data_IF_785992883925
#
_entry.id   IF_785992883925
#
_cell.length_a   1.000
_cell.length_b   1.000
_cell.length_c   1.000
_cell.angle_alpha   90.00
_cell.angle_beta   90.00
_cell.angle_gamma   90.00
#
_symmetry.space_group_name_H-M   'P 1'
#
loop_
_entity.id
_entity.type
_entity.pdbx_description
1 polymer ?
#
# COMPACT_ATOMS: atom_id res chain seq x y z
N UNK A 1 -28.36 -2.38 -17.16
CA UNK A 1 -27.67 -2.59 -15.86
C UNK A 1 -26.71 -3.62 -16.12
N UNK A 2 -25.71 -3.97 -15.05
CA UNK A 2 -25.02 -4.76 -15.40
C UNK A 2 -24.39 -5.25 -13.70
N UNK A 3 -24.77 -6.20 -13.53
CA UNK A 3 -24.12 -6.85 -11.91
C UNK A 3 -22.40 -7.17 -12.13
N UNK A 4 -21.57 -6.40 -11.37
CA UNK A 4 -20.49 -7.02 -10.81
C UNK A 4 -20.40 -7.53 -9.47
N UNK A 5 -18.91 -8.18 -9.54
CA UNK A 5 -18.53 -8.99 -8.33
C UNK A 5 -17.29 -8.14 -8.28
N UNK A 6 -17.23 -7.68 -7.11
CA UNK A 6 -16.30 -6.82 -6.11
C UNK A 6 -15.20 -7.56 -5.17
N UNK A 7 -14.13 -7.93 -5.63
CA UNK A 7 -13.16 -8.72 -4.50
C UNK A 7 -12.14 -8.22 -3.65
N UNK A 8 -12.27 -8.03 -2.66
CA UNK A 8 -10.96 -6.85 -1.98
C UNK A 8 -10.67 -8.30 -0.89
N UNK A 9 -9.60 -8.41 -0.92
CA UNK A 9 -8.30 -8.89 -0.11
C UNK A 9 -7.34 -7.59 0.59
N UNK A 10 -7.29 -8.03 1.73
CA UNK A 10 -6.53 -6.74 2.69
C UNK A 10 -5.40 -8.04 3.56
N UNK A 11 -4.51 -7.56 3.87
CA UNK A 11 -3.49 -7.74 4.68
C UNK A 11 -3.32 -6.89 6.37
N UNK A 12 -3.03 -7.21 7.28
CA UNK A 12 -3.30 -6.57 8.57
C UNK A 12 -2.21 -6.98 9.34
N UNK A 13 -1.86 -6.06 10.58
CA UNK A 13 -1.24 -6.52 11.72
C UNK A 13 -1.95 -7.00 12.67
N UNK A 14 -1.50 -8.43 12.83
CA UNK A 14 -1.96 -9.50 14.08
C UNK A 14 -0.72 -9.25 14.91
N UNK A 15 -1.29 -9.25 16.54
CA UNK A 15 -2.60 -9.64 16.93
C UNK A 15 -3.48 -8.11 17.15
N UNK A 16 -2.71 -6.89 16.58
CA UNK A 16 -3.37 -5.73 16.49
C UNK A 16 -4.77 -5.90 16.15
N UNK A 17 -5.32 -6.43 15.13
CA UNK A 17 -5.99 -6.78 14.15
C UNK A 17 -7.19 -8.27 14.59
N UNK A 18 -8.25 -8.12 15.47
CA UNK A 18 -8.66 -9.72 15.29
C UNK A 18 -8.86 -9.99 14.01
N UNK A 19 -8.69 -11.65 14.19
CA UNK A 19 -9.32 -12.23 13.19
C UNK A 19 -11.00 -13.01 13.39
N UNK A 20 -11.53 -12.44 12.30
CA UNK A 20 -12.83 -12.26 12.54
C UNK A 20 -13.69 -11.71 11.64
N UNK A 21 -15.06 -11.94 11.56
CA UNK A 21 -15.74 -11.45 10.50
C UNK A 21 -15.92 -9.91 10.30
N UNK A 22 -16.09 -9.19 9.44
CA UNK A 22 -16.08 -8.32 9.69
C UNK A 22 -15.34 -7.17 9.90
N UNK A 23 -13.95 -7.21 9.46
CA UNK A 23 -12.53 -6.79 9.83
C UNK A 23 -12.80 -5.81 8.91
N UNK A 24 -12.56 -4.48 9.53
CA UNK A 24 -11.81 -4.20 10.46
C UNK A 24 -12.84 -3.75 12.27
N UNK A 25 -14.03 -3.74 11.85
CA UNK A 25 -14.93 -2.97 12.98
C UNK A 25 -15.12 -4.35 14.02
N UNK A 26 -15.10 -5.43 13.95
CA UNK A 26 -14.89 -6.49 14.67
C UNK A 26 -13.83 -6.60 15.94
N UNK A 27 -12.41 -5.81 15.29
CA UNK A 27 -12.02 -5.26 16.51
C UNK A 27 -12.07 -4.35 17.18
N UNK A 28 -11.63 -4.35 18.86
CA UNK A 28 -12.20 -3.68 20.31
C UNK A 28 -11.91 -2.38 19.88
N UNK A 29 -12.28 -1.41 19.58
CA UNK A 29 -12.02 0.14 19.53
C UNK A 29 -12.29 0.72 18.22
N UNK A 30 -12.76 -0.24 17.45
CA UNK A 30 -12.53 0.35 15.79
C UNK A 30 -13.70 -0.27 15.08
N UNK A 31 -14.76 -0.20 16.37
CA UNK A 31 -16.63 0.01 15.12
C UNK A 31 -16.92 0.94 14.79
N UNK A 32 -15.80 2.10 14.65
CA UNK A 32 -16.49 2.71 13.20
C UNK A 32 -15.69 3.22 12.15
N UNK A 33 -14.36 2.01 11.79
CA UNK A 33 -13.59 2.42 11.43
C UNK A 33 -13.71 1.57 9.45
N UNK A 34 -15.53 1.17 9.51
CA UNK A 34 -15.32 1.51 8.52
C UNK A 34 -15.83 2.37 7.54
N UNK A 35 -15.17 2.57 5.95
CA UNK A 35 -15.22 3.63 5.27
C UNK A 35 -15.66 2.46 3.84
N UNK A 36 -16.02 3.02 3.12
CA UNK A 36 -16.33 3.14 1.78
C UNK A 36 -15.29 2.86 0.58
N UNK A 37 -15.14 2.37 -0.33
CA UNK A 37 -14.42 2.33 -1.28
C UNK A 37 -14.83 3.29 -2.21
N UNK A 38 -14.08 4.63 -2.44
CA UNK A 38 -14.53 6.05 -3.04
C UNK A 38 -14.33 5.84 -4.61
N UNK A 39 -15.45 6.43 -5.59
CA UNK A 39 -14.98 7.09 -6.77
C UNK A 39 -13.88 8.18 -6.73
N UNK A 40 -13.01 7.93 -7.59
CA UNK A 40 -11.83 9.19 -7.43
C UNK A 40 -11.33 9.84 -9.05
N UNK A 41 -11.83 9.02 -9.68
CA UNK A 41 -11.44 9.46 -11.36
C UNK A 41 -12.64 9.19 -12.20
N UNK A 42 -13.32 9.90 -13.15
CA UNK A 42 -14.60 9.75 -14.09
C UNK A 42 -15.68 10.06 -13.49
N UNK A 43 -15.49 10.13 -12.14
CA UNK A 43 -16.94 9.93 -11.28
C UNK A 43 -18.52 10.31 -11.80
N UNK A 44 -18.35 10.78 -12.88
CA UNK A 44 -19.79 11.35 -13.89
C UNK A 44 -19.95 10.40 -14.45
N UNK A 45 -19.21 8.98 -14.67
CA UNK A 45 -19.37 7.64 -15.76
C UNK A 45 -19.22 6.38 -14.52
N UNK A 46 -19.74 6.76 -13.57
CA UNK A 46 -19.52 5.51 -12.45
C UNK A 46 -20.71 4.46 -12.65
N UNK A 47 -21.89 5.32 -13.26
CA UNK A 47 -22.75 3.93 -13.38
C UNK A 47 -23.68 4.08 -12.14
N UNK A 48 -23.72 5.05 -11.08
CA UNK A 48 -24.31 5.21 -9.74
C UNK A 48 -23.72 4.73 -8.68
N UNK A 49 -22.79 4.35 -8.86
CA UNK A 49 -21.42 3.37 -8.05
C UNK A 49 -21.85 4.69 -6.48
N UNK A 50 -21.21 5.82 -6.91
CA UNK A 50 -21.53 6.50 -6.19
C UNK A 50 -22.48 6.96 -4.64
N UNK A 51 -23.44 6.61 -5.15
CA UNK A 51 -25.11 6.08 -4.63
C UNK A 51 -24.65 5.44 -3.68
N UNK A 52 -24.12 4.27 -4.10
CA UNK A 52 -24.48 2.72 -2.86
C UNK A 52 -23.13 2.22 -2.84
N UNK A 53 -21.89 2.69 -2.79
CA UNK A 53 -20.27 2.16 -2.67
C UNK A 53 -20.32 1.28 -1.74
N UNK A 54 -19.44 0.12 -2.23
CA UNK A 54 -18.82 -0.82 -1.41
C UNK A 54 -18.05 -0.83 -0.45
N UNK A 55 -18.24 -1.47 1.22
CA UNK A 55 -17.19 -1.11 1.89
C UNK A 55 -16.16 -1.73 2.12
N UNK A 56 -15.35 -1.38 3.04
CA UNK A 56 -14.15 -2.11 2.81
C UNK A 56 -13.55 -3.83 3.97
N UNK A 57 -15.49 -3.70 4.76
CA UNK A 57 -15.64 -4.92 5.24
C UNK A 57 -15.22 -5.81 4.80
N UNK A 58 -14.44 -6.34 5.73
CA UNK A 58 -13.76 -8.01 4.91
C UNK A 58 -13.89 -8.62 6.00
N UNK A 59 -13.62 -10.60 5.97
CA UNK A 59 -14.20 -11.94 7.10
C UNK A 59 -12.46 -12.14 6.62
N UNK A 60 -11.90 -12.08 8.20
CA UNK A 60 -10.84 -13.37 8.16
C UNK A 60 -10.45 -14.19 7.69
N UNK A 61 -9.45 -14.50 6.56
CA UNK A 61 -9.31 -16.06 6.11
C UNK A 61 -8.20 -16.54 6.74
N UNK A 62 -6.93 -15.68 7.24
CA UNK A 62 -6.05 -16.71 7.94
C UNK A 62 -5.18 -15.66 8.92
N UNK A 63 -4.81 -16.24 9.88
CA UNK A 63 -3.86 -15.32 11.01
C UNK A 63 -2.39 -16.05 11.27
N UNK A 64 -1.26 -15.25 11.40
CA UNK A 64 -0.10 -15.63 11.83
C UNK A 64 0.65 -15.08 12.97
N UNK A 65 0.33 -15.73 13.90
CA UNK A 65 1.09 -14.90 14.72
C UNK A 65 2.83 -14.74 14.47
N UNK A 66 3.52 -15.42 13.80
CA UNK A 66 4.98 -15.71 13.94
C UNK A 66 5.23 -14.03 13.13
N UNK A 67 4.13 -14.21 12.12
CA UNK A 67 4.71 -13.16 11.10
C UNK A 67 4.03 -11.81 11.54
N UNK A 68 3.32 -11.38 12.31
CA UNK A 68 2.19 -10.98 12.85
C UNK A 68 1.22 -10.47 12.10
N UNK A 69 0.62 -11.19 11.00
CA UNK A 69 -0.38 -11.08 9.87
C UNK A 69 -1.48 -11.52 9.92
N UNK A 70 -2.47 -10.67 9.66
CA UNK A 70 -3.22 -12.07 8.98
C UNK A 70 -3.92 -11.60 7.64
N UNK A 71 -4.75 -12.20 7.17
CA UNK A 71 -5.26 -11.60 6.15
C UNK A 71 -6.99 -12.20 6.10
N UNK A 72 -7.45 -10.64 5.39
CA UNK A 72 -8.98 -11.25 5.23
C UNK A 72 -9.77 -10.71 3.74
N UNK A 73 -10.48 -11.38 3.41
CA UNK A 73 -11.34 -11.00 2.09
C UNK A 73 -12.45 -11.21 2.31
N UNK A 74 -13.30 -10.59 0.89
CA UNK A 74 -14.56 -10.13 0.61
C UNK A 74 -15.08 -10.53 -0.69
N UNK A 75 -16.22 -10.93 -1.03
CA UNK A 75 -16.83 -10.60 -2.55
C UNK A 75 -18.33 -9.74 -2.28
N UNK A 76 -18.24 -8.71 -2.99
CA UNK A 76 -19.74 -8.15 -2.80
C UNK A 76 -20.21 -7.29 -4.31
N UNK A 77 -21.21 -8.07 -4.94
CA UNK A 77 -22.05 -7.41 -5.82
C UNK A 77 -22.55 -5.94 -6.04
N UNK A 78 -22.03 -5.48 -7.33
CA UNK A 78 -22.70 -4.05 -7.39
C UNK A 78 -23.26 -3.99 -8.04
N UNK A 79 -24.70 -3.27 -8.74
CA UNK A 79 -24.80 -3.18 -9.94
C UNK A 79 -24.82 -1.89 -10.54
N UNK A 80 -24.56 -1.60 -11.82
CA UNK A 80 -23.98 -0.24 -12.12
C UNK A 80 -24.97 -0.44 -13.58
N UNK A 81 -24.97 1.17 -14.00
CA UNK A 81 -25.29 1.14 -15.70
C UNK A 81 -24.43 0.64 -16.51
N UNK A 82 -25.04 0.20 -17.46
CA UNK A 82 -24.05 -0.52 -18.89
C UNK A 82 -23.07 0.67 -19.39
N UNK A 83 -21.90 0.25 -19.93
CA UNK A 83 -21.04 1.38 -19.87
C UNK A 83 -20.25 2.55 -18.85
N UNK A 84 -20.58 1.76 -18.15
CA UNK A 84 -20.02 3.04 -16.85
C UNK A 84 -18.47 2.52 -17.03
N UNK A 85 -17.60 3.72 -17.08
CA UNK A 85 -15.96 3.58 -16.73
C UNK A 85 -15.64 4.60 -15.96
N UNK A 86 -14.74 4.29 -14.50
CA UNK A 86 -14.72 5.18 -13.60
C UNK A 86 -13.09 4.23 -12.70
N UNK A 87 -12.55 4.88 -11.86
CA UNK A 87 -11.45 4.27 -10.70
C UNK A 87 -12.14 4.15 -9.58
N UNK A 88 -12.14 3.43 -8.81
CA UNK A 88 -12.17 3.25 -7.21
C UNK A 88 -11.67 3.33 -6.51
N UNK A 89 -11.39 3.85 -5.26
CA UNK A 89 -10.00 3.11 -4.51
C UNK A 89 -10.10 3.15 -3.13
N UNK A 90 -9.26 2.23 -2.75
CA UNK A 90 -9.58 2.49 -0.75
C UNK A 90 -8.02 3.30 -0.38
N UNK A 91 -8.37 4.17 0.28
CA UNK A 91 -7.03 5.08 1.21
C UNK A 91 -7.31 5.35 2.47
N UNK A 92 -6.11 4.67 2.66
CA UNK A 92 -5.88 4.85 4.25
C UNK A 92 -4.38 4.78 4.77
N UNK A 93 -3.95 5.23 6.30
CA UNK A 93 -2.63 5.29 6.68
C UNK A 93 -2.27 3.57 6.93
N UNK A 94 -0.91 3.61 6.31
CA UNK A 94 -0.04 2.34 6.50
C UNK A 94 -0.29 1.55 7.99
N UNK A 95 -0.38 0.40 7.87
CA UNK A 95 -0.76 -0.63 9.37
C UNK A 95 0.89 -0.76 9.57
N UNK A 96 1.88 -0.74 8.90
CA UNK A 96 2.91 -0.99 9.06
C UNK A 96 4.15 -0.08 8.43
N UNK A 97 5.12 0.51 9.12
CA UNK A 97 6.34 1.04 8.66
C UNK A 97 6.76 -0.22 7.65
N UNK A 98 7.59 0.62 6.57
CA UNK A 98 8.61 0.49 5.74
C UNK A 98 9.98 0.79 5.90
N UNK A 99 11.12 -0.33 6.48
CA UNK A 99 12.17 -0.36 7.17
C UNK A 99 13.51 0.24 6.14
N UNK A 100 13.35 0.37 4.67
CA UNK A 100 14.37 0.50 4.26
C UNK A 100 13.54 0.90 2.94
N UNK A 101 13.56 2.57 2.30
CA UNK A 101 14.20 3.20 3.19
C UNK A 101 13.05 3.56 4.48
N UNK A 102 13.42 3.63 5.73
CA UNK A 102 12.88 3.63 6.98
C UNK A 102 11.39 4.90 6.71
N UNK A 103 10.59 4.56 6.57
CA UNK A 103 9.07 5.52 6.35
C UNK A 103 7.88 5.03 7.31
N UNK A 104 8.14 6.22 8.39
CA UNK A 104 6.69 6.17 9.26
C UNK A 104 6.03 6.89 9.06
N UNK A 105 4.22 7.03 9.29
CA UNK A 105 3.28 7.32 8.70
C UNK A 105 3.07 7.19 7.34
N UNK A 106 3.22 6.05 6.76
CA UNK A 106 2.55 6.52 5.27
C UNK A 106 1.46 6.14 5.05
N UNK A 107 0.88 6.95 3.98
CA UNK A 107 -0.56 6.40 3.49
C UNK A 107 -0.48 5.21 2.42
N UNK A 108 -1.44 4.34 2.25
CA UNK A 108 -1.30 3.14 1.10
C UNK A 108 -2.49 3.41 0.26
N UNK A 109 -2.72 3.61 -0.76
CA UNK A 109 -3.79 4.03 -2.06
C UNK A 109 -3.50 2.73 -2.55
N UNK A 110 -4.76 2.29 -2.86
CA UNK A 110 -5.29 0.72 -3.85
C UNK A 110 -5.95 1.07 -4.49
N UNK A 111 -5.98 1.53 -6.05
CA UNK A 111 -7.17 1.95 -7.08
C UNK A 111 -7.28 0.70 -7.94
N UNK A 112 -8.48 0.54 -8.08
CA UNK A 112 -8.79 0.05 -9.26
C UNK A 112 -9.56 0.73 -10.25
N UNK A 113 -9.51 0.42 -11.77
CA UNK A 113 -9.79 0.88 -12.94
C UNK A 113 -11.22 -0.05 -13.37
N UNK A 114 -12.12 0.12 -12.86
CA UNK A 114 -13.25 -0.38 -13.63
C UNK A 114 -14.09 0.36 -15.15
N UNK A 115 -13.98 -0.40 -16.04
CA UNK A 115 -15.06 -0.42 -17.39
C UNK A 115 -15.60 -1.14 -18.51
N UNK A 116 -16.62 -1.06 -18.02
CA UNK A 116 -18.43 -1.60 -18.92
C UNK A 116 -18.45 -1.54 -19.73
N UNK A 117 -18.11 -0.43 -20.55
CA UNK A 117 -18.58 -0.07 -22.06
C UNK A 117 -17.74 -1.58 -23.04
N UNK A 118 -18.86 -1.79 -23.87
CA UNK A 118 -19.03 -2.71 -24.81
C UNK A 118 -17.38 -2.59 -25.74
N UNK A 119 -16.69 -3.68 -25.85
CA UNK A 119 -15.92 -4.19 -26.59
C UNK A 119 -15.97 -4.15 -28.12
N UNK A 120 -15.04 -3.65 -28.85
CA UNK A 120 -15.21 -4.03 -30.10
C UNK A 120 -15.97 -5.40 -30.92
N UNK A 121 -15.57 -6.48 -30.12
CA UNK A 121 -15.96 -7.76 -30.31
C UNK A 121 -17.55 -8.13 -29.84
N UNK A 122 -17.83 -6.79 -29.40
CA UNK A 122 -19.61 -6.89 -28.67
C UNK A 122 -19.05 -7.79 -27.60
N UNK A 123 -18.60 -8.00 -26.34
CA UNK A 123 -18.46 -8.25 -24.95
C UNK A 123 -18.25 -7.25 -24.30
N UNK A 124 -18.57 -7.48 -22.80
CA UNK A 124 -18.28 -6.78 -21.74
C UNK A 124 -17.13 -7.33 -21.78
N UNK A 125 -16.34 -6.00 -21.36
CA UNK A 125 -14.55 -6.41 -20.40
C UNK A 125 -14.86 -7.13 -18.84
N UNK A 126 -14.19 -8.30 -18.88
CA UNK A 126 -13.84 -8.99 -17.45
C UNK A 126 -12.49 -8.53 -17.44
N UNK A 127 -12.06 -7.55 -16.06
CA UNK A 127 -10.69 -7.68 -15.60
C UNK A 127 -10.21 -8.91 -15.00
N UNK A 128 -8.48 -8.71 -15.46
CA UNK A 128 -8.12 -9.74 -15.04
C UNK A 128 -8.02 -9.95 -13.40
N UNK A 129 -7.65 -11.24 -12.94
CA UNK A 129 -7.29 -11.69 -11.89
C UNK A 129 -5.79 -11.82 -11.01
N UNK A 130 -5.62 -10.60 -10.18
CA UNK A 130 -4.41 -11.38 -9.67
C UNK A 130 -4.38 -11.49 -8.16
N UNK A 131 -3.72 -12.47 -7.15
CA UNK A 131 -3.96 -12.35 -6.06
C UNK A 131 -1.79 -12.95 -5.93
N UNK A 132 -1.27 -11.60 -4.82
CA UNK A 132 -0.08 -12.17 -4.62
C UNK A 132 -0.68 -12.36 -3.06
N UNK A 133 0.28 -13.74 -2.57
CA UNK A 133 0.39 -14.05 -0.92
C UNK A 133 1.79 -12.93 -0.30
N UNK A 134 0.84 -12.04 0.64
CA UNK A 134 1.87 -11.30 1.47
C UNK A 134 2.29 -12.10 2.81
N UNK A 135 3.51 -11.75 3.48
CA UNK A 135 4.47 -11.41 2.92
C UNK A 135 5.48 -12.60 1.95
N UNK A 136 6.18 -11.95 0.88
CA UNK A 136 7.01 -12.72 0.07
C UNK A 136 8.50 -12.29 0.51
N UNK A 137 9.39 -13.19 0.20
CA UNK A 137 10.80 -13.62 0.93
C UNK A 137 11.93 -13.93 -0.23
N UNK A 138 12.86 -12.64 0.73
CA UNK A 138 13.79 -12.41 0.27
C UNK A 138 15.24 -12.85 1.00
N UNK A 139 15.86 -14.25 0.56
CA UNK A 139 17.64 -14.02 1.27
C UNK A 139 18.39 -12.95 0.58
N UNK A 140 19.01 -12.36 2.05
CA UNK A 140 19.78 -10.75 1.95
C UNK A 140 20.95 -11.19 0.81
N UNK A 141 21.04 -10.58 0.00
CA UNK A 141 22.33 -10.81 -1.25
C UNK A 141 21.91 -11.68 -1.99
N UNK A 142 20.87 -12.23 -2.24
CA UNK A 142 20.42 -12.75 -3.33
C UNK A 142 19.27 -12.82 -3.96
N UNK A 143 19.10 -12.31 -5.28
CA UNK A 143 18.51 -12.14 -6.58
C UNK A 143 17.18 -13.31 -6.39
N UNK A 144 16.01 -12.60 -6.22
CA UNK A 144 14.70 -13.50 -5.83
C UNK A 144 14.30 -13.13 -7.17
N UNK A 145 13.73 -14.15 -7.65
CA UNK A 145 12.71 -13.83 -8.69
C UNK A 145 10.76 -13.99 -7.83
N UNK A 146 10.14 -13.25 -8.08
CA UNK A 146 8.54 -13.22 -7.45
C UNK A 146 7.56 -13.13 -8.75
N UNK A 147 7.06 -13.97 -9.17
CA UNK A 147 5.71 -14.21 -10.04
C UNK A 147 4.51 -13.94 -9.91
N UNK A 148 3.85 -12.85 -10.34
CA UNK A 148 2.83 -12.53 -9.87
C UNK A 148 1.90 -13.15 -10.31
N UNK A 149 0.86 -13.91 -10.03
CA UNK A 149 -0.32 -14.78 -10.41
C UNK A 149 -1.11 -13.98 -11.26
N UNK A 150 -1.06 -14.03 -12.58
CA UNK A 150 -2.58 -13.13 -13.50
C UNK A 150 -3.11 -13.66 -14.71
N UNK A 151 -4.35 -13.88 -14.39
CA UNK A 151 -5.41 -14.32 -15.85
C UNK A 151 -6.31 -13.78 -16.27
N UNK A 152 -6.85 -14.10 -16.71
CA UNK A 152 -7.88 -13.03 -17.33
C UNK A 152 -8.91 -14.16 -18.17
N UNK A 153 -10.34 -14.21 -18.02
CA UNK A 153 -10.88 -14.94 -19.16
C UNK A 153 -11.84 -14.45 -19.91
N UNK A 154 -10.81 -13.52 -20.17
CA UNK A 154 -11.87 -13.14 -22.26
C UNK A 154 -10.24 -13.41 -22.92
N UNK A 155 -10.59 -14.56 -23.69
CA UNK A 155 -9.46 -14.84 -24.33
C UNK A 155 -9.20 -14.18 -25.70
N UNK A 156 -8.01 -14.22 -25.66
CA UNK A 156 -7.06 -13.23 -26.57
C UNK A 156 -6.38 -12.05 -25.80
N UNK A 157 -6.73 -11.73 -24.73
CA UNK A 157 -6.25 -10.48 -24.22
C UNK A 157 -4.78 -10.55 -23.74
N UNK A 158 -4.02 -9.47 -23.39
CA UNK A 158 -3.18 -9.09 -23.09
C UNK A 158 -2.68 -8.73 -21.69
N UNK A 159 -2.14 -9.62 -21.31
CA UNK A 159 -2.33 -8.83 -19.86
C UNK A 159 -0.44 -8.54 -19.49
N UNK A 160 -0.55 -6.68 -19.18
CA UNK A 160 0.80 -6.42 -18.65
C UNK A 160 0.73 -5.92 -17.35
N UNK A 161 2.02 -6.10 -16.69
CA UNK A 161 2.25 -5.81 -15.18
C UNK A 161 3.12 -4.37 -15.69
N UNK A 162 2.34 -3.46 -14.71
CA UNK A 162 3.27 -2.03 -14.43
C UNK A 162 3.71 -1.53 -12.78
N UNK A 163 4.35 -0.82 -12.50
CA UNK A 163 4.85 -0.18 -11.34
C UNK A 163 3.32 0.81 -10.87
N UNK A 164 2.83 0.55 -10.30
CA UNK A 164 1.81 1.46 -9.37
C UNK A 164 2.53 3.17 -9.54
N UNK A 165 1.38 4.01 -10.28
CA UNK A 165 2.02 5.58 -10.22
C UNK A 165 1.42 6.67 -9.33
N UNK A 166 1.95 7.96 -9.16
CA UNK A 166 1.10 9.03 -8.91
C UNK A 166 1.03 9.80 -10.49
N UNK A 167 -0.09 9.70 -10.92
CA UNK A 167 -0.45 11.08 -12.20
C UNK A 167 -1.00 12.10 -11.87
N UNK A 168 0.07 13.34 -12.30
CA UNK A 168 -0.35 14.52 -11.31
C UNK A 168 -1.83 15.13 -12.15
N UNK A 169 -2.84 15.63 -11.47
CA UNK A 169 -4.16 16.07 -12.07
C UNK A 169 -4.35 17.54 -11.52
N UNK A 170 -5.07 18.34 -12.37
CA UNK A 170 -6.02 19.32 -11.44
C UNK A 170 -6.68 19.11 -10.67
N UNK A 171 -5.53 18.86 -8.97
CA UNK A 171 -6.20 18.97 -7.78
C UNK A 171 -7.73 19.95 -7.59
N UNK A 172 -8.52 19.55 -7.29
CA UNK A 172 -9.27 20.44 -6.11
C UNK A 172 -8.60 20.78 -5.38
N UNK A 173 -8.45 21.82 -4.60
CA UNK A 173 -7.10 22.14 -3.35
C UNK A 173 -7.94 21.22 -2.13
N UNK A 174 -7.08 20.73 -1.86
CA UNK A 174 -6.90 20.11 -0.37
C UNK A 174 -7.76 20.98 0.69
N UNK A 175 -8.86 20.27 0.63
CA UNK A 175 -9.64 21.12 1.94
C UNK A 175 -8.86 21.05 3.46
N UNK A 176 -8.16 21.95 3.48
CA UNK A 176 -6.78 21.90 4.87
C UNK A 176 -7.82 21.36 6.00
N UNK A 177 -8.99 21.42 5.85
CA UNK A 177 -9.36 22.07 7.28
C UNK A 177 -10.93 21.41 7.67
N UNK A 178 -10.93 20.07 6.95
CA UNK A 178 -12.42 18.92 7.07
C UNK A 178 -11.46 17.48 7.95
N UNK A 179 -10.57 17.48 7.52
CA UNK A 179 -10.00 16.18 7.94
C UNK A 179 -9.19 16.00 9.38
N UNK A 180 -8.45 17.79 9.44
CA UNK A 180 -7.70 17.29 11.14
C UNK A 180 -8.36 17.45 12.33
N UNK A 181 -9.87 17.30 11.95
CA UNK A 181 -10.62 17.18 13.37
C UNK A 181 -11.15 15.70 13.66
N UNK A 182 -11.02 15.17 12.81
CA UNK A 182 -11.74 13.30 12.84
C UNK A 182 -10.25 12.63 13.59
N UNK A 183 -9.12 13.09 13.21
CA UNK A 183 -7.96 12.42 13.85
C UNK A 183 -7.21 12.32 14.98
N UNK A 184 -7.71 14.23 15.80
CA UNK A 184 -7.61 14.38 16.97
C UNK A 184 -8.45 13.69 18.11
N UNK A 185 -9.47 13.31 17.69
CA UNK A 185 -10.18 12.69 18.78
C UNK A 185 -9.99 11.22 19.13
N UNK A 186 -9.69 10.49 18.19
CA UNK A 186 -9.43 8.72 18.56
C UNK A 186 -7.68 9.09 19.33
N UNK A 187 -7.25 9.66 18.87
CA UNK A 187 -5.71 10.31 19.53
C UNK A 187 -5.47 10.14 21.14
N UNK A 188 -6.42 11.14 21.23
CA UNK A 188 -6.73 11.60 22.53
C UNK A 188 -7.26 11.07 23.40
N UNK A 189 -8.04 9.81 22.95
CA UNK A 189 -8.92 8.72 23.43
C UNK A 189 -8.02 7.78 24.48
N UNK A 190 -7.01 7.46 23.32
CA UNK A 190 -6.15 6.24 23.67
C UNK A 190 -4.58 7.14 24.56
N UNK A 191 -4.38 8.02 24.58
CA UNK A 191 -3.43 8.80 25.61
C UNK A 191 -4.08 9.01 26.57
N UNK A 192 -5.15 9.05 27.11
CA UNK A 192 -6.18 9.28 27.97
C UNK A 192 -6.09 8.12 29.34
N UNK A 193 -6.40 7.08 28.81
CA UNK A 193 -6.34 5.85 30.01
C UNK A 193 -5.16 5.53 30.33
N UNK A 194 -4.17 5.63 29.42
CA UNK A 194 -2.13 5.25 29.84
C UNK A 194 -1.58 6.19 31.11
N UNK A 195 -2.36 7.64 31.36
CA UNK A 195 -2.68 8.57 32.06
C UNK A 195 -3.43 8.49 33.56
N UNK A 196 -3.46 7.69 33.58
CA UNK A 196 -4.89 7.47 35.28
C UNK A 196 -3.79 6.62 36.22
N UNK A 197 -3.06 6.40 36.13
CA UNK A 197 -2.50 5.48 36.91
C UNK A 197 -1.06 5.31 37.60
N UNK A 198 -0.39 6.62 37.32
CA UNK A 198 0.66 7.11 38.15
C UNK A 198 0.88 8.52 38.74
N UNK A 199 0.40 8.11 39.83
CA UNK A 199 0.83 9.82 40.85
C UNK A 199 2.36 9.24 40.76
N UNK A 200 2.95 11.00 40.65
CA UNK A 200 4.24 11.11 40.96
C UNK A 200 4.26 12.24 40.58
N UNK A 201 5.01 14.00 41.45
CA UNK A 201 4.65 15.37 40.99
C UNK A 201 5.57 15.75 40.64
N UNK A 202 4.79 17.47 39.66
CA UNK A 202 5.22 18.24 39.02
C UNK A 202 6.42 19.17 39.29
N UNK A 203 7.16 18.87 38.24
CA UNK A 203 8.79 19.42 38.92
C UNK A 203 8.63 20.23 37.67
N UNK A 204 8.33 21.45 37.65
CA UNK A 204 8.03 23.13 36.41
C UNK A 204 9.81 23.32 35.89
N UNK A 205 9.90 22.60 34.45
CA UNK A 205 10.73 22.77 33.40
C UNK A 205 10.68 23.99 32.81
N UNK A 206 11.44 25.15 32.91
CA UNK A 206 11.13 26.66 32.31
C UNK A 206 11.50 26.33 30.93
N UNK A 207 10.61 26.71 30.36
CA UNK A 207 10.37 26.69 28.22
C UNK A 207 11.93 27.80 28.20
N UNK A 208 12.88 26.60 27.55
CA UNK A 208 13.93 27.51 26.77
C UNK A 208 13.93 27.30 24.83
N UNK A 209 13.74 28.21 24.03
CA UNK A 209 13.26 28.45 22.70
C UNK A 209 14.31 26.83 21.81
N UNK A 210 13.32 26.14 21.53
CA UNK A 210 14.06 24.83 20.85
C UNK A 210 13.31 24.80 19.81
N UNK A 211 13.55 24.94 18.38
CA UNK A 211 13.02 24.62 17.02
C UNK A 211 11.61 24.93 16.65
N UNK A 212 11.89 25.56 15.58
CA UNK A 212 10.94 25.65 14.61
C UNK A 212 10.09 26.56 13.53
N UNK A 213 10.15 27.97 14.28
CA UNK A 213 9.35 28.97 13.48
C UNK A 213 10.54 29.98 13.21
N UNK A 214 10.32 30.16 12.15
CA UNK A 214 11.24 30.91 10.87
C UNK A 214 10.12 32.47 10.73
N UNK A 215 10.24 32.71 10.96
CA UNK A 215 9.72 34.53 10.74
C UNK A 215 9.57 34.98 9.24
N UNK A 216 8.78 34.63 8.26
CA UNK A 216 8.82 35.10 7.15
C UNK A 216 7.99 36.44 6.81
N UNK A 217 8.82 37.55 6.34
CA UNK A 217 7.79 38.86 6.19
C UNK A 217 7.99 39.90 7.34
N UNK A 218 7.75 41.25 7.31
CA UNK A 218 7.98 42.31 7.71
C UNK A 218 7.18 42.33 9.04
N UNK A 219 7.07 41.76 9.79
CA UNK A 219 6.19 41.67 11.00
C UNK A 219 6.39 40.38 12.27
N UNK A 220 6.98 40.67 13.53
CA UNK A 220 7.14 39.84 14.56
C UNK A 220 5.75 39.90 15.24
N UNK A 221 5.13 38.48 15.38
CA UNK A 221 4.25 38.16 16.48
C UNK A 221 4.59 37.76 17.77
N UNK A 222 3.71 37.93 18.57
CA UNK A 222 4.15 38.39 20.14
C UNK A 222 4.59 36.59 20.39
N UNK A 223 5.47 35.99 21.28
CA UNK A 223 5.70 35.11 21.63
C UNK A 223 7.46 34.47 20.35
N UNK A 224 7.52 35.56 19.56
CA UNK A 224 8.73 34.65 18.60
C UNK A 224 10.01 35.04 19.18
N UNK A 225 10.86 33.90 18.75
CA UNK A 225 12.51 34.12 19.18
C UNK A 225 13.33 35.31 18.54
N UNK A 226 14.00 36.03 19.09
CA UNK A 226 14.72 37.24 18.81
C UNK A 226 16.49 36.41 17.93
N UNK A 227 16.19 35.49 17.16
CA UNK A 227 17.21 34.58 16.62
C UNK A 227 17.43 34.68 15.07
N UNK A 228 16.72 35.51 14.55
CA UNK A 228 16.50 35.69 12.97
C UNK A 228 17.70 36.95 12.72
N UNK A 229 18.43 37.06 11.61
CA UNK A 229 19.62 38.32 11.27
C UNK A 229 18.83 39.43 11.45
N UNK A 230 17.90 39.73 10.99
CA UNK A 230 16.68 41.01 10.85
C UNK A 230 16.79 42.03 12.18
N UNK A 231 16.72 40.86 12.95
CA UNK A 231 16.09 41.44 14.39
C UNK A 231 17.00 41.45 15.41
N UNK A 232 18.31 41.53 15.34
CA UNK A 232 19.37 41.64 16.35
C UNK A 232 19.79 43.12 16.60
N UNK A 233 19.04 43.81 16.31
CA UNK A 233 19.32 45.70 16.61
C UNK A 233 17.97 46.54 16.49
N UNK A 234 17.16 45.90 16.61
CA UNK A 234 16.04 46.37 17.40
C UNK A 234 16.27 46.34 18.29
N UNK A 235 15.19 47.58 18.89
CA UNK A 235 14.95 47.79 20.65
C UNK A 235 13.72 47.48 20.88
N UNK A 236 13.20 46.10 20.41
CA UNK A 236 11.57 46.09 20.99
C UNK A 236 12.11 44.69 21.28
N UNK A 237 13.30 43.91 22.05
CA UNK A 237 13.07 42.67 22.48
C UNK A 237 13.54 42.66 23.69
N UNK A 238 12.93 41.58 24.38
CA UNK A 238 13.29 41.86 26.24
C UNK A 238 13.34 40.59 26.04
N UNK A 239 14.71 40.07 26.62
CA UNK A 239 15.22 38.82 26.72
C UNK A 239 15.08 37.96 25.48
N UNK A 240 14.74 36.87 25.40
CA UNK A 240 14.52 35.68 23.73
C UNK A 240 13.66 36.04 23.46
N UNK A 241 12.76 36.89 23.45
CA UNK A 241 11.15 37.06 22.97
C UNK A 241 11.34 38.65 22.01
N UNK A 242 9.88 38.99 21.43
CA UNK A 242 9.73 40.13 21.17
C UNK A 242 8.61 40.70 21.92
N UNK A 243 8.71 41.83 22.38
CA UNK A 243 7.99 42.89 23.52
C UNK A 243 6.59 43.51 22.91
N UNK A 244 6.52 43.77 21.70
CA UNK A 244 5.62 44.85 21.03
C UNK A 244 5.58 44.55 19.51
N UNK A 245 4.22 44.26 19.09
CA UNK A 245 4.26 44.30 17.26
C UNK A 245 4.24 45.05 16.73
N UNK A 246 5.35 46.25 16.91
CA UNK A 246 6.23 46.72 16.16
C UNK A 246 7.46 46.87 15.02
N UNK A 247 6.99 46.45 14.06
CA UNK A 247 8.46 45.74 13.14
C UNK A 247 9.59 46.64 13.14
N UNK A 248 10.93 45.78 12.57
CA UNK A 248 12.18 46.09 12.85
C UNK A 248 12.23 46.88 11.78
N UNK A 249 13.33 48.07 11.74
CA UNK A 249 13.92 48.95 10.58
C UNK A 249 14.24 48.52 9.32
N UNK A 250 14.08 49.35 7.65
CA UNK A 250 14.97 48.77 6.78
C UNK A 250 15.95 49.51 6.47
N UNK A 251 17.25 48.37 6.50
CA UNK A 251 18.60 49.17 5.72
C UNK A 251 18.65 49.14 4.03
N UNK A 252 18.37 50.41 3.88
CA UNK A 252 18.62 50.73 2.28
C UNK A 252 19.86 50.78 2.27
N UNK A 253 20.62 50.19 1.53
CA UNK A 253 22.16 50.51 1.12
C UNK A 253 22.07 49.98 -0.60
N UNK A 254 23.00 51.08 -0.97
CA UNK A 254 22.81 51.13 -2.93
C UNK A 254 23.80 50.33 -3.74
N UNK A 255 23.66 49.90 -4.61
CA UNK A 255 24.50 49.99 -5.38
C UNK A 255 25.89 49.82 -6.02
N UNK A 256 26.35 48.40 -5.94
CA UNK A 256 27.76 48.77 -7.03
C UNK A 256 27.92 47.70 -7.82
N UNK A 257 28.45 47.28 -9.05
CA UNK A 257 28.65 46.70 -10.16
C UNK A 257 29.82 45.97 -9.72
N UNK A 258 30.02 44.17 -10.52
CA UNK A 258 30.73 43.52 -11.51
C UNK A 258 30.41 42.32 -11.54
N UNK A 259 30.62 41.77 -12.88
CA UNK A 259 31.00 41.26 -13.80
C UNK A 259 30.68 39.59 -13.65
N UNK A 260 30.31 39.02 -14.92
CA UNK A 260 30.57 37.40 -15.37
C UNK A 260 29.60 36.59 -14.64
N UNK A 261 29.36 35.52 -15.40
CA UNK A 261 29.34 35.00 -16.72
C UNK A 261 28.21 34.58 -17.62
N UNK A 262 27.61 34.40 -18.66
CA UNK A 262 26.57 33.80 -19.33
C UNK A 262 26.85 32.84 -20.06
N UNK A 263 26.02 31.80 -19.54
CA UNK A 263 25.80 30.45 -20.41
C UNK A 263 24.83 30.39 -21.20
N UNK A 264 24.49 30.60 -22.42
CA UNK A 264 23.14 30.90 -23.42
C UNK A 264 22.77 29.26 -23.77
N UNK A 265 21.35 29.31 -23.60
CA UNK A 265 20.76 27.70 -24.49
C UNK A 265 19.03 28.18 -25.27
N UNK A 266 19.76 28.32 -26.56
CA UNK A 266 18.81 28.97 -27.37
C UNK A 266 17.43 28.17 -27.78
N UNK A 267 16.22 28.59 -27.50
CA UNK A 267 15.08 28.32 -27.71
C UNK A 267 14.86 28.49 -29.58
N UNK A 268 14.37 28.28 -29.81
CA UNK A 268 13.81 28.25 -31.34
C UNK A 268 12.77 27.90 -31.38
N UNK A 269 11.32 28.73 -31.60
CA UNK A 269 10.47 28.90 -31.80
C UNK A 269 10.36 29.17 -33.37
N UNK A 270 9.34 28.20 -33.74
CA UNK A 270 8.67 28.06 -35.37
C UNK A 270 7.94 28.55 -35.49
N UNK A 271 7.24 30.09 -35.74
CA UNK A 271 5.89 30.28 -35.98
C UNK A 271 5.39 29.80 -37.25
N UNK A 272 4.45 29.36 -37.15
CA UNK A 272 3.31 29.29 -38.23
C UNK A 272 2.38 29.82 -38.36
N UNK A 273 2.06 30.48 -38.84
CA UNK A 273 1.07 31.53 -39.34
C UNK A 273 -0.44 30.48 -39.95
N UNK A 274 -1.40 30.78 -39.73
CA UNK A 274 -2.40 30.94 -40.47
C UNK A 274 -3.31 31.51 -40.29
N UNK A 275 -3.46 32.19 -41.56
CA UNK A 275 -4.79 33.65 -41.91
C UNK A 275 -6.34 32.67 -41.49
N UNK A 276 -6.69 33.69 -40.57
CA UNK A 276 -8.27 33.47 -40.15
C UNK A 276 -9.25 33.83 -41.11
N UNK A 277 -9.86 33.09 -41.84
CA UNK A 277 -11.28 33.72 -42.85
C UNK A 277 -12.34 33.94 -41.91
N UNK A 278 -12.42 35.29 -41.78
CA UNK A 278 -14.06 35.35 -40.59
C UNK A 278 -15.46 34.85 -41.30
N UNK A 279 -15.91 33.83 -40.28
CA UNK A 279 -17.40 33.27 -41.21
C UNK A 279 -17.54 32.02 -40.56
N UNK A 280 -16.80 31.23 -39.50
CA UNK A 280 -17.14 29.81 -39.09
C UNK A 280 -16.61 30.07 -37.99
N UNK A 281 -17.99 29.63 -37.40
CA UNK A 281 -18.24 29.32 -35.60
C UNK A 281 -17.08 27.81 -35.15
N UNK A 282 -16.41 28.08 -34.05
CA UNK A 282 -15.65 26.80 -33.98
C UNK A 282 -16.66 25.80 -32.85
N UNK A 283 -17.09 25.21 -33.39
CA UNK A 283 -17.77 23.92 -32.45
C UNK A 283 -16.20 23.06 -31.90
N UNK A 284 -16.52 22.44 -30.81
CA UNK A 284 -15.54 21.87 -29.84
C UNK A 284 -13.97 21.53 -30.13
N UNK A 285 -13.31 21.40 -28.77
CA UNK A 285 -12.60 20.22 -28.90
C UNK A 285 -12.51 19.97 -26.86
N UNK A 286 -13.20 19.18 -26.50
CA UNK A 286 -13.43 18.82 -25.02
C UNK A 286 -11.32 18.42 -24.51
N UNK A 287 -11.15 18.91 -23.42
CA UNK A 287 -10.40 17.69 -23.06
C UNK A 287 -10.84 18.00 -21.41
N UNK A 288 -10.96 16.62 -20.85
CA UNK A 288 -11.18 16.26 -19.63
C UNK A 288 -10.23 16.42 -18.81
N UNK A 289 -10.41 17.82 -18.04
CA UNK A 289 -9.43 18.04 -16.26
C UNK A 289 -9.58 16.97 -16.08
N UNK A 290 -8.66 16.36 -15.97
CA UNK A 290 -7.50 15.32 -14.99
C UNK A 290 -7.44 15.29 -14.01
N UNK A 291 -8.10 14.66 -13.34
CA UNK A 291 -7.96 14.57 -11.61
C UNK A 291 -6.71 13.65 -11.04
N UNK A 292 -5.46 13.82 -10.55
CA UNK A 292 -5.00 13.57 -10.01
C UNK A 292 -5.21 11.94 -9.19
N UNK A 293 -4.32 10.55 -9.79
CA UNK A 293 -4.37 9.56 -9.38
C UNK A 293 -3.55 9.40 -8.72
N UNK A 294 -3.70 8.57 -7.51
CA UNK A 294 -2.47 7.99 -6.72
C UNK A 294 -2.39 6.81 -6.58
N UNK A 295 -1.99 5.99 -6.93
CA UNK A 295 -2.20 4.60 -7.38
C UNK A 295 -1.76 3.64 -5.66
N UNK A 296 -0.60 4.19 -5.45
CA UNK A 296 0.18 3.77 -4.41
C UNK A 296 0.33 4.57 -3.45
N UNK A 297 0.06 6.32 -2.99
CA UNK A 297 0.51 6.81 -1.84
C UNK A 297 1.65 6.75 -1.76
N UNK A 298 2.52 6.35 -0.25
CA UNK A 298 3.26 6.58 0.30
C UNK A 298 4.21 4.88 -0.09
N UNK A 299 4.11 4.44 -1.13
CA UNK A 299 4.46 3.20 -1.35
C UNK A 299 4.89 2.61 -3.33
N UNK A 300 5.21 3.95 -4.04
CA UNK A 300 5.06 3.74 -5.47
C UNK A 300 6.44 3.71 -4.96
N UNK A 301 6.92 2.95 -6.49
CA UNK A 301 8.38 2.61 -6.62
C UNK A 301 9.06 4.01 -7.36
N UNK A 302 10.41 4.44 -6.79
CA UNK A 302 11.29 3.51 -6.54
C UNK A 302 11.76 3.40 -5.25
N UNK A 303 10.60 4.24 -4.27
CA UNK A 303 11.38 4.88 -3.59
C UNK A 303 11.44 3.65 -1.85
N UNK A 304 10.33 2.66 -2.50
CA UNK A 304 10.57 1.27 -1.38
C UNK A 304 10.89 -0.16 -1.72
N UNK A 305 11.55 0.05 -2.59
CA UNK A 305 12.37 -1.64 -3.16
C UNK A 305 13.55 -0.50 -2.99
N UNK A 306 14.87 -1.52 -3.31
CA UNK A 306 16.06 -1.59 -3.48
C UNK A 306 16.23 -0.79 -4.84
N UNK A 307 17.65 -0.20 -5.04
CA UNK A 307 17.53 -0.26 -6.59
C UNK A 307 18.68 -0.94 -7.73
N UNK A 308 17.96 -1.05 -8.38
CA UNK A 308 18.22 -2.42 -9.39
C UNK A 308 16.57 -3.31 -9.53
N UNK A 309 15.68 -3.05 -8.80
CA UNK A 309 14.35 -3.87 -8.67
C UNK A 309 14.03 -3.84 -10.12
N UNK A 310 13.52 -4.53 -10.82
CA UNK A 310 12.96 -4.73 -12.08
C UNK A 310 11.27 -5.52 -11.89
N UNK A 311 10.57 -4.89 -13.25
CA UNK A 311 9.82 -5.26 -13.32
C UNK A 311 9.34 -6.12 -14.63
N UNK A 312 9.28 -7.51 -15.45
CA UNK A 312 9.20 -7.75 -16.09
C UNK A 312 8.15 -8.99 -16.64
N UNK A 313 7.67 -8.83 -18.00
CA UNK A 313 6.41 -10.17 -17.56
C UNK A 313 5.64 -10.56 -16.35
N UNK A 314 5.23 -10.06 -16.03
CA UNK A 314 4.91 -10.18 -14.07
C UNK A 314 5.45 -10.57 -13.19
N UNK A 315 7.14 -11.21 -13.85
CA UNK A 315 7.82 -11.13 -12.58
C UNK A 315 9.04 -10.03 -12.44
N UNK A 316 8.78 -10.23 -10.90
CA UNK A 316 9.67 -8.62 -10.06
C UNK A 316 10.98 -9.91 -9.87
N UNK A 317 12.13 -8.90 -10.12
CA UNK A 317 13.54 -9.05 -9.46
C UNK A 317 13.73 -8.37 -8.54
N UNK A 318 14.03 -9.08 -7.70
CA UNK A 318 14.48 -8.45 -6.19
C UNK A 318 15.87 -8.83 -5.54
N UNK A 319 16.33 -7.85 -5.33
CA UNK A 319 17.58 -8.33 -4.51
C UNK A 319 17.68 -7.31 -2.91
N UNK A 320 17.40 -8.01 -2.15
CA UNK A 320 17.72 -7.23 -0.33
C UNK A 320 19.01 -7.20 -0.14
N UNK A 321 19.29 -5.99 0.45
CA UNK A 321 20.77 -5.88 0.83
C UNK A 321 20.55 -5.95 2.54
N UNK A 322 19.93 -5.90 2.82
CA UNK A 322 19.56 -5.16 4.82
C UNK A 322 18.91 -6.31 5.03
N UNK A 323 19.01 -7.13 6.06
CA UNK A 323 18.86 -8.14 6.58
C UNK A 323 17.62 -7.70 7.15
N UNK A 324 16.96 -8.78 7.91
CA UNK A 324 15.34 -8.53 8.65
C UNK A 324 15.08 -7.22 8.42
N UNK A 325 14.95 -6.78 6.93
CA UNK A 325 13.85 -5.76 6.60
C UNK A 325 12.88 -6.09 5.73
N UNK A 326 11.66 -4.77 5.95
CA UNK A 326 10.49 -4.99 5.30
C UNK A 326 10.78 -4.06 4.29
N UNK A 327 10.40 -4.67 2.52
CA UNK A 327 9.91 -3.67 1.57
C UNK A 327 8.22 -4.10 1.35
N UNK A 328 8.09 -2.57 0.40
CA UNK A 328 6.67 -2.54 -0.19
C UNK A 328 6.21 -2.77 -1.46
N UNK A 329 5.96 -3.18 -2.17
CA UNK A 329 5.45 -3.45 -3.52
C UNK A 329 4.22 -2.61 -3.76
N UNK A 330 3.98 -2.09 -5.04
CA UNK A 330 2.95 -1.37 -5.53
C UNK A 330 2.90 -1.39 -7.04
N UNK A 331 1.81 -2.34 -8.04
CA UNK A 331 1.92 -3.23 -8.99
C UNK A 331 0.66 -2.49 -9.23
N UNK A 332 0.11 -2.21 -10.92
CA UNK A 332 -1.01 -2.80 -11.85
C UNK A 332 -1.11 -3.81 -12.37
N UNK A 333 -2.01 -4.40 -12.83
CA UNK A 333 -2.21 -5.30 -13.45
C UNK A 333 -3.44 -4.89 -14.25
N UNK A 334 -2.95 -4.76 -15.58
CA UNK A 334 -3.58 -4.24 -16.70
C UNK A 334 -3.77 -5.48 -17.51
N UNK A 335 -5.35 -5.43 -18.39
CA UNK A 335 -5.48 -6.37 -19.61
C UNK A 335 -5.78 -5.13 -20.68
N UNK A 336 -5.33 -5.47 -21.89
CA UNK A 336 -5.19 -5.76 -23.31
C UNK A 336 -6.35 -5.41 -24.02
N UNK A 337 -7.09 -5.86 -24.59
CA UNK A 337 -7.74 -6.61 -26.04
C UNK A 337 -7.06 -7.31 -26.53
N UNK A 338 -5.46 -7.07 -26.81
CA UNK A 338 -4.67 -7.29 -27.68
C UNK A 338 -3.51 -7.14 -27.23
N UNK A 339 -1.87 -7.70 -27.90
CA UNK A 339 -1.24 -7.33 -27.60
C UNK A 339 -0.81 -5.69 -28.35
N UNK A 340 -1.15 -5.41 -29.17
CA UNK A 340 -0.69 -4.39 -29.81
C UNK A 340 -1.95 -2.44 -29.70
N UNK A 341 -2.53 -3.19 -28.53
CA UNK A 341 -3.36 -2.13 -27.79
C UNK A 341 -2.27 -1.41 -26.96
N UNK A 342 -2.41 0.21 -27.03
CA UNK A 342 -1.60 0.91 -25.95
C UNK A 342 -2.66 1.36 -24.84
N UNK A 343 -3.66 1.42 -24.95
CA UNK A 343 -4.71 1.60 -23.56
C UNK A 343 -5.28 0.54 -22.67
N UNK A 344 -5.18 0.20 -21.76
CA UNK A 344 -5.91 -0.78 -20.83
C UNK A 344 -7.31 -0.65 -20.77
N UNK A 345 -7.81 -1.65 -20.90
CA UNK A 345 -9.52 -1.65 -20.59
C UNK A 345 -9.71 -2.05 -18.99
N UNK A 346 -9.07 -2.18 -18.35
CA UNK A 346 -9.15 -2.26 -16.72
C UNK A 346 -7.90 -2.27 -16.12
N UNK A 347 -7.92 -2.21 -14.71
CA UNK A 347 -6.89 -2.68 -14.04
C UNK A 347 -7.11 -2.64 -12.69
N UNK A 348 -6.35 -3.96 -12.16
CA UNK A 348 -6.64 -4.17 -10.78
C UNK A 348 -5.21 -4.12 -9.98
N UNK A 349 -5.42 -3.35 -8.90
CA UNK A 349 -4.00 -3.19 -7.91
C UNK A 349 -3.12 -4.50 -6.79
N UNK A 350 -2.59 -4.56 -7.38
CA UNK A 350 -1.62 -5.82 -6.24
C UNK A 350 -0.63 -4.71 -5.89
N UNK A 351 -0.59 -4.99 -4.07
CA UNK A 351 0.19 -4.60 -3.13
C UNK A 351 0.68 -5.56 -2.04
N UNK A 352 1.74 -5.69 -1.84
CA UNK A 352 2.10 -6.80 -0.76
C UNK A 352 3.93 -6.59 -0.52
N UNK A 353 3.73 -6.65 1.01
CA UNK A 353 5.89 -6.74 1.26
C UNK A 353 6.54 -8.09 1.01
N UNK A 354 7.81 -7.57 1.05
CA UNK A 354 8.72 -8.40 1.03
C UNK A 354 9.77 -8.30 2.43
N UNK A 355 10.04 -9.61 2.85
CA UNK A 355 10.89 -9.16 3.89
C UNK A 355 12.23 -10.09 3.72
N UNK A 356 13.12 -9.45 3.68
CA UNK A 356 14.40 -10.53 3.61
C UNK A 356 15.12 -10.68 5.02
N UNK A 357 15.34 -11.87 4.45
CA UNK A 357 15.58 -12.91 5.50
C UNK A 357 17.43 -12.95 5.99
N UNK A 358 18.08 -12.97 6.61
CA UNK A 358 19.19 -13.06 6.98
C UNK A 358 20.26 -14.14 6.10
N UNK A 359 21.24 -14.00 5.93
CA UNK A 359 21.72 -15.27 5.43
C UNK A 359 21.44 -16.74 6.56
N UNK A 360 20.80 -17.56 5.54
CA UNK A 360 20.90 -18.73 6.46
C UNK A 360 22.14 -19.83 7.35
N UNK A 361 22.40 -19.84 8.47
CA UNK A 361 23.57 -20.54 8.97
C UNK A 361 23.57 -21.62 8.23
N UNK A 362 22.49 -22.17 8.14
CA UNK A 362 22.80 -24.06 7.18
C UNK A 362 22.63 -23.33 5.53
N UNK A 363 23.28 -23.86 5.23
CA UNK A 363 23.09 -23.85 3.26
C UNK A 363 22.63 -24.91 2.82
N UNK A 364 22.32 -25.64 3.58
CA UNK A 364 21.01 -27.11 3.00
C UNK A 364 20.20 -26.56 3.22
N UNK A 365 19.60 -26.79 2.16
CA UNK A 365 17.76 -26.47 1.98
C UNK A 365 16.95 -27.41 2.64
N UNK A 366 16.71 -27.38 3.79
CA UNK A 366 14.99 -28.02 4.61
C UNK A 366 14.39 -28.83 3.54
N UNK A 367 14.11 -29.70 4.06
CA UNK A 367 13.21 -31.13 3.38
C UNK A 367 12.18 -30.59 4.03
N UNK A 368 10.72 -30.17 2.94
CA UNK A 368 8.91 -30.05 3.23
C UNK A 368 8.81 -31.41 2.76
N UNK A 369 7.74 -32.71 3.80
CA UNK A 369 7.43 -33.64 3.20
C UNK A 369 5.41 -33.67 3.58
N UNK A 370 4.75 -34.02 3.04
CA UNK A 370 4.96 -34.50 1.15
C UNK A 370 4.98 -33.47 0.65
N UNK A 371 5.77 -33.46 -0.44
CA UNK A 371 5.41 -32.58 -1.61
C UNK A 371 4.80 -33.03 -2.79
N UNK A 372 4.26 -34.56 -2.80
CA UNK A 372 3.52 -34.82 -4.16
C UNK A 372 2.58 -35.41 -3.91
N UNK A 373 1.87 -35.13 -4.51
CA UNK A 373 0.35 -35.54 -4.43
C UNK A 373 -1.12 -34.50 -4.33
N UNK A 374 -1.37 -34.52 -5.19
CA UNK A 374 -3.00 -33.59 -5.34
C UNK A 374 -3.60 -34.59 -3.91
N UNK A 375 -3.90 -33.71 -2.77
CA UNK A 375 -5.04 -34.57 -1.56
C UNK A 375 -5.83 -34.31 -2.28
N UNK A 376 -6.74 -35.04 -2.81
CA UNK A 376 -8.35 -35.30 -2.41
C UNK A 376 -8.76 -35.03 -1.20
N UNK A 377 -10.23 -34.15 -1.27
CA UNK A 377 -10.38 -33.98 0.04
C UNK A 377 -12.22 -33.72 -0.53
N UNK A 378 -12.91 -34.29 0.39
CA UNK A 378 -14.42 -34.07 0.03
C UNK A 378 -14.95 -32.59 0.78
N UNK A 379 -15.71 -32.01 0.16
CA UNK A 379 -16.96 -30.79 0.85
C UNK A 379 -17.04 -31.22 1.99
N UNK A 380 -17.76 -30.45 3.17
CA UNK A 380 -17.88 -30.49 4.51
C UNK A 380 -17.58 -31.65 5.04
N UNK A 381 -16.27 -32.36 4.53
CA UNK A 381 -15.59 -32.93 5.32
C UNK A 381 -14.69 -32.72 6.35
N UNK A 382 -14.18 -32.84 7.57
CA UNK A 382 -12.91 -32.41 8.05
C UNK A 382 -11.60 -33.32 7.83
N UNK A 383 -10.90 -32.49 6.93
CA UNK A 383 -9.62 -33.10 7.13
C UNK A 383 -8.60 -32.93 7.72
N UNK A 384 -6.94 -34.00 7.73
CA UNK A 384 -6.37 -33.39 8.79
C UNK A 384 -4.76 -34.04 7.85
N UNK A 385 -3.83 -33.50 8.12
CA UNK A 385 -3.12 -33.88 7.35
C UNK A 385 -1.30 -33.19 8.17
N UNK A 386 -0.20 -34.15 8.27
CA UNK A 386 0.93 -33.76 8.59
C UNK A 386 1.54 -33.11 7.28
N UNK A 387 2.25 -31.76 7.44
CA UNK A 387 3.30 -31.58 6.95
C UNK A 387 4.78 -31.36 7.75
N UNK A 388 5.87 -31.95 7.50
CA UNK A 388 6.93 -32.48 7.86
C UNK A 388 8.30 -31.74 7.53
N UNK A 389 8.69 -31.30 8.19
CA UNK A 389 10.32 -30.30 7.60
C UNK A 389 11.53 -31.42 8.75
N UNK A 390 12.59 -31.49 7.77
CA UNK A 390 13.48 -31.82 8.18
C UNK A 390 15.04 -30.84 7.80
N UNK A 391 15.50 -30.40 9.01
CA UNK A 391 16.73 -29.67 8.94
C UNK A 391 17.83 -30.57 8.71
N UNK A 392 18.86 -30.23 7.81
CA UNK A 392 19.94 -31.42 7.25
C UNK A 392 21.07 -30.81 7.83
N UNK A 393 21.31 -29.91 8.10
CA UNK A 393 22.13 -29.06 8.92
C UNK A 393 22.73 -29.78 10.12
N UNK A 394 21.93 -30.28 10.55
CA UNK A 394 21.84 -30.65 12.44
C UNK A 394 20.97 -32.06 12.32
N UNK A 395 21.61 -33.12 12.01
CA UNK A 395 20.90 -34.29 12.55
C UNK A 395 20.05 -35.05 13.43
N UNK A 396 21.00 -34.07 15.10
CA UNK A 396 20.62 -34.10 15.91
C UNK A 396 19.65 -33.47 16.15
N UNK A 397 19.19 -32.30 15.77
CA UNK A 397 18.61 -30.66 16.40
C UNK A 397 17.24 -30.37 15.35
N UNK A 398 16.81 -29.99 15.25
CA UNK A 398 15.84 -30.03 14.63
C UNK A 398 15.75 -27.97 14.57
N UNK A 399 16.28 -27.27 14.91
CA UNK A 399 16.51 -25.88 14.65
C UNK A 399 15.15 -25.38 14.00
N UNK A 400 14.40 -25.99 13.32
CA UNK A 400 13.16 -25.03 12.67
C UNK A 400 12.42 -24.50 13.49
N UNK A 401 12.76 -23.23 13.43
CA UNK A 401 11.88 -22.03 14.32
C UNK A 401 10.92 -21.69 13.68
N UNK A 402 10.31 -21.91 12.29
CA UNK A 402 9.14 -21.54 11.99
C UNK A 402 8.71 -22.59 11.24
N UNK A 403 7.47 -23.02 10.70
CA UNK A 403 6.42 -23.45 9.55
C UNK A 403 5.54 -22.62 9.21
N UNK A 404 5.37 -21.70 8.17
CA UNK A 404 4.59 -20.64 7.28
C UNK A 404 4.16 -21.23 6.55
N UNK A 405 2.49 -20.93 6.52
CA UNK A 405 1.82 -20.75 5.47
C UNK A 405 1.87 -19.05 4.75
N UNK A 406 2.21 -19.21 3.70
CA UNK A 406 2.40 -18.37 3.10
C UNK A 406 0.86 -17.79 2.04
N UNK A 407 0.50 -19.00 1.71
CA UNK A 407 -0.82 -19.02 1.07
C UNK A 407 -1.31 -20.63 1.32
N UNK A 408 -2.78 -19.33 2.06
CA UNK A 408 -3.35 -20.84 3.17
C UNK A 408 -4.55 -20.85 2.59
N UNK A 409 -5.41 -21.93 2.41
CA UNK A 409 -6.78 -22.06 2.32
C UNK A 409 -7.64 -21.45 3.46
N UNK A 410 -8.96 -21.10 2.70
CA UNK A 410 -9.69 -19.93 3.58
C UNK A 410 -10.55 -21.42 4.66
N UNK A 411 -10.33 -20.89 5.73
CA UNK A 411 -11.05 -21.93 7.08
C UNK A 411 -10.02 -23.07 6.93
N UNK A 412 -8.83 -23.03 6.65
CA UNK A 412 -7.57 -23.76 6.98
C UNK A 412 -6.55 -23.74 8.24
N UNK A 413 -6.55 -24.24 9.57
CA UNK A 413 -6.12 -24.10 10.99
C UNK A 413 -5.31 -25.07 10.74
N UNK A 414 -3.65 -24.15 11.47
CA UNK A 414 -2.54 -24.73 11.39
C UNK A 414 -1.99 -25.14 12.89
N UNK A 415 -1.67 -26.12 13.53
CA UNK A 415 -1.25 -26.19 14.87
C UNK A 415 -0.09 -25.64 15.35
N UNK A 416 0.38 -25.31 15.96
CA UNK A 416 1.62 -25.08 16.81
C UNK A 416 2.59 -26.58 16.36
N UNK A 417 4.06 -25.69 15.79
CA UNK A 417 5.36 -26.61 15.85
C UNK A 417 5.38 -27.33 16.53
N UNK A 418 5.57 -29.02 16.20
CA UNK A 418 5.35 -30.24 17.13
C UNK A 418 6.87 -30.93 16.68
N UNK A 419 7.71 -31.29 17.98
CA UNK A 419 8.77 -31.95 17.50
C UNK A 419 8.69 -33.23 17.34
N UNK A 420 8.95 -34.28 16.59
CA UNK A 420 8.63 -35.94 16.59
C UNK A 420 9.31 -36.39 17.28
N UNK A 421 8.73 -37.23 18.15
CA UNK A 421 9.10 -38.07 19.33
C UNK A 421 9.97 -38.96 18.73
N UNK A 422 9.58 -39.45 17.51
CA UNK A 422 10.33 -40.76 16.86
C UNK A 422 11.91 -40.02 15.71
N UNK A 423 11.96 -38.81 15.82
CA UNK A 423 13.41 -37.90 15.38
C UNK A 423 13.52 -36.53 15.91
N UNK A 424 14.65 -36.43 16.52
CA UNK A 424 14.40 -35.44 17.22
C UNK A 424 14.73 -34.27 15.80
N UNK A 425 15.94 -34.95 14.78
CA UNK A 425 15.53 -33.40 13.12
C UNK A 425 14.57 -33.10 12.52
N UNK A 426 13.55 -33.69 13.13
CA UNK A 426 12.03 -33.93 12.39
C UNK A 426 10.99 -32.74 13.41
N UNK A 427 10.51 -31.83 12.41
CA UNK A 427 9.47 -31.22 12.98
C UNK A 427 7.97 -31.66 12.05
N UNK A 428 6.92 -31.12 12.73
CA UNK A 428 5.60 -30.87 11.72
C UNK A 428 4.76 -29.62 12.39
N UNK A 429 3.95 -29.51 11.50
CA UNK A 429 2.50 -28.81 11.66
C UNK A 429 1.81 -29.76 11.16
N UNK A 430 0.41 -29.33 12.09
CA UNK A 430 -0.89 -30.26 11.72
C UNK A 430 -1.70 -29.38 11.13
N UNK A 431 -1.58 -29.84 9.36
CA UNK A 431 -3.29 -28.70 9.06
C UNK A 431 -4.33 -29.22 9.71
N UNK A 432 -5.49 -28.66 9.52
CA UNK A 432 -7.09 -29.02 9.77
C UNK A 432 -8.13 -27.92 8.89
N UNK A 433 -9.14 -28.52 7.96
CA UNK A 433 -9.56 -28.15 6.99
C UNK A 433 -10.59 -28.59 7.01
N UNK A 434 -11.91 -27.85 6.79
CA UNK A 434 -13.28 -28.32 5.92
C UNK A 434 -13.51 -27.77 5.19
N UNK A 435 -13.32 -28.23 3.74
CA UNK A 435 -13.49 -27.54 3.05
C UNK A 435 -14.92 -27.11 2.68
N UNK A 436 -15.70 -25.80 2.27
CA UNK A 436 -16.83 -25.27 1.74
C UNK A 436 -17.07 -25.85 0.12
N UNK A 437 -18.40 -25.68 -0.17
CA UNK A 437 -18.98 -25.95 -1.59
C UNK A 437 -18.59 -24.73 -2.21
N UNK A 438 -18.43 -23.47 -1.80
CA UNK A 438 -17.60 -22.71 -2.68
C UNK A 438 -16.04 -22.82 -2.72
N UNK A 439 -15.42 -23.78 -2.23
CA UNK A 439 -14.17 -23.83 -2.52
C UNK A 439 -13.94 -25.31 -3.60
N UNK A 440 -14.61 -25.57 -4.18
CA UNK A 440 -14.47 -26.82 -5.04
C UNK A 440 -13.36 -26.39 -6.30
N UNK A 441 -12.84 -27.29 -6.97
CA UNK A 441 -11.31 -27.08 -7.48
C UNK A 441 -9.79 -27.31 -6.96
N UNK A 442 -9.19 -26.88 -7.52
CA UNK A 442 -7.96 -27.28 -7.40
C UNK A 442 -7.11 -25.86 -5.81
N UNK A 443 -7.01 -26.38 -5.10
CA UNK A 443 -6.73 -25.56 -4.26
C UNK A 443 -5.25 -25.65 -3.40
N UNK A 444 -4.39 -24.57 -3.46
CA UNK A 444 -3.14 -24.47 -3.67
C UNK A 444 -2.52 -23.83 -2.33
N UNK A 445 -1.09 -24.53 -1.19
CA UNK A 445 -0.97 -24.47 -0.31
C UNK A 445 0.68 -24.04 0.12
N UNK A 446 0.90 -23.07 0.09
CA UNK A 446 2.43 -22.61 0.18
C UNK A 446 2.48 -22.68 1.27
N UNK A 447 4.17 -23.34 1.58
CA UNK A 447 4.83 -23.28 2.96
C UNK A 447 6.17 -22.96 2.58
N UNK A 448 6.76 -22.13 3.86
CA UNK A 448 8.41 -21.86 4.02
C UNK A 448 8.46 -22.53 5.35
N UNK A 449 9.64 -23.10 5.72
CA UNK A 449 10.29 -23.48 6.66
C UNK A 449 11.60 -22.52 6.59
N UNK A 450 11.56 -22.24 8.36
CA UNK A 450 12.74 -21.06 8.96
C UNK A 450 13.98 -22.36 9.61
N UNK A 451 14.76 -21.83 9.33
CA UNK A 451 15.93 -23.19 9.74
C UNK A 451 17.15 -21.81 10.50
N UNK A 452 16.91 -21.56 11.65
CA UNK A 452 18.23 -20.90 12.90
C UNK A 452 19.80 -21.73 12.33
#
# INVERSE_FOLDING_TARGET
MVVISIIQSYSWSYPTMKCANNVPISTSGRSGTNTNLTCVVDCSTDGGYSVNPVNILTDCVSASSSLGMMTSERSVNATLLAGAHFYISYRGSAWRAVDSPQQNNLYWSIVCFIDLRLRPDGIINTPPEANVVSPQYAIVNRTTQIQIPVSDVNAGDDLRCRWSVYVPGHRRRRQSNAEENLYDQSAHHMYRKIRADEEIPHIRKKRTCGGGNTCYGSTCDNNCCCTSTPCLSAPSCIGQNCGSSSGCPIVTTSTTSTTTTTTTTTTTAQNTTTLETPGTLPITSSYPVRQAIDECGGICYPNTVPNGTTLSNCTLTFTGLIPNTWYAVSIQVEDFIDSTSMTPMSSVPVQFLIYVMPTPNCSITPIIIPLNGCLEVTAGVMKSFNIFVINRCNPFLSNVSDIIVSAGITGMEVSNITQSSANASLVYVTFTWTPQINQLGQQQLCIIAFTE
#
